data_IF_584562358624
#
_entry.id   IF_584562358624
#
_cell.length_a   1.000
_cell.length_b   1.000
_cell.length_c   1.000
_cell.angle_alpha   90.00
_cell.angle_beta   90.00
_cell.angle_gamma   90.00
#
_symmetry.space_group_name_H-M   'P 1'
#
loop_
_entity.id
_entity.type
_entity.pdbx_description
1 polymer ?
#
# COMPACT_ATOMS: atom_id res chain seq x y z
N UNK A 1 2.07 11.12 12.54
CA UNK A 1 1.34 12.38 12.65
C UNK A 1 0.47 12.65 11.42
N UNK A 2 1.25 12.75 10.07
CA UNK A 2 0.17 12.74 9.11
C UNK A 2 -0.80 11.57 8.61
N UNK A 3 -0.79 10.63 9.30
CA UNK A 3 -1.62 9.65 9.35
C UNK A 3 -3.15 9.88 9.86
N UNK A 4 -2.79 10.74 11.08
CA UNK A 4 -3.97 11.13 12.14
C UNK A 4 -4.91 12.35 11.51
N UNK A 5 -4.19 13.14 10.81
CA UNK A 5 -4.50 14.02 10.37
C UNK A 5 -5.37 13.54 8.85
N UNK A 6 -4.43 12.96 8.41
CA UNK A 6 -5.45 12.17 6.76
C UNK A 6 -7.02 11.45 7.13
N UNK A 7 -6.83 10.76 8.39
CA UNK A 7 -7.77 10.17 9.35
C UNK A 7 -8.86 11.27 9.76
N UNK A 8 -8.49 12.17 10.10
CA UNK A 8 -9.64 13.00 10.42
C UNK A 8 -10.28 14.06 9.16
N UNK A 9 -9.31 14.26 8.77
CA UNK A 9 -9.78 15.34 7.11
C UNK A 9 -10.71 14.56 6.81
N UNK A 10 -10.75 13.35 6.20
CA UNK A 10 -11.15 12.30 5.48
C UNK A 10 -12.36 11.95 5.97
N UNK A 11 -12.47 12.25 7.45
CA UNK A 11 -14.14 11.64 8.49
C UNK A 11 -15.38 12.49 7.93
N UNK A 12 -16.23 11.47 7.63
CA UNK A 12 -17.28 12.16 7.78
C UNK A 12 -18.30 13.31 8.05
N UNK A 13 -17.54 13.25 9.42
CA UNK A 13 -18.46 14.69 10.04
C UNK A 13 -17.83 16.01 9.48
N UNK A 14 -16.52 15.65 9.52
CA UNK A 14 -15.26 16.67 9.02
C UNK A 14 -16.29 17.40 7.64
N UNK A 15 -16.84 16.21 6.98
CA UNK A 15 -16.76 16.86 5.57
C UNK A 15 -18.56 17.78 5.92
N UNK A 16 -19.37 17.12 6.55
CA UNK A 16 -20.75 17.45 7.13
C UNK A 16 -20.71 18.67 7.79
N UNK A 17 -19.44 19.24 8.62
CA UNK A 17 -19.06 20.64 9.34
C UNK A 17 -18.50 21.38 7.65
N UNK A 18 -17.90 21.34 7.36
CA UNK A 18 -17.28 22.45 6.36
C UNK A 18 -18.73 23.07 5.34
N UNK A 19 -19.58 21.86 4.60
CA UNK A 19 -20.60 22.19 4.22
C UNK A 19 -21.03 22.83 4.66
N UNK A 20 -21.62 22.45 6.29
CA UNK A 20 -22.56 23.35 6.61
C UNK A 20 -21.49 25.00 7.00
N UNK A 21 -20.55 25.08 7.13
CA UNK A 21 -20.03 26.33 7.48
C UNK A 21 -20.28 27.14 5.68
N UNK A 22 -19.90 26.64 4.73
CA UNK A 22 -20.36 27.01 3.10
C UNK A 22 -21.71 27.67 3.24
N UNK A 23 -22.74 26.75 3.89
CA UNK A 23 -23.90 27.46 3.96
C UNK A 23 -24.26 28.54 4.68
N UNK A 24 -23.45 28.31 6.01
CA UNK A 24 -23.77 29.40 6.68
C UNK A 24 -22.73 30.68 6.15
N UNK A 25 -22.33 30.99 5.76
CA UNK A 25 -21.30 31.96 4.83
C UNK A 25 -22.28 32.47 3.65
N UNK A 26 -22.88 31.60 3.07
CA UNK A 26 -24.05 32.03 1.92
C UNK A 26 -25.24 32.78 2.60
N UNK A 27 -25.46 32.17 3.71
CA UNK A 27 -27.06 32.67 4.11
C UNK A 27 -26.55 34.09 4.76
N UNK A 28 -25.60 34.38 5.58
CA UNK A 28 -25.09 35.44 6.26
C UNK A 28 -25.13 36.58 5.26
N UNK A 29 -24.41 36.33 3.99
CA UNK A 29 -23.95 37.31 2.93
C UNK A 29 -25.39 37.33 2.32
N UNK A 30 -25.81 36.18 2.02
CA UNK A 30 -27.12 36.87 1.04
C UNK A 30 -28.53 37.66 2.18
N UNK A 31 -27.71 37.60 3.36
CA UNK A 31 -28.95 38.03 4.13
C UNK A 31 -28.71 39.28 4.60
N UNK A 32 -27.56 39.94 4.45
CA UNK A 32 -27.06 41.45 4.70
C UNK A 32 -27.41 41.90 3.16
N UNK A 33 -28.79 42.46 3.12
CA UNK A 33 -29.50 42.79 2.05
C UNK A 33 -28.85 44.69 1.55
N UNK A 34 -27.69 45.14 2.22
CA UNK A 34 -27.79 46.53 2.73
C UNK A 34 -26.14 46.90 2.03
N UNK A 35 -25.63 46.39 2.34
CA UNK A 35 -23.50 45.57 2.30
C UNK A 35 -23.45 44.50 1.95
N UNK A 36 -23.61 43.42 1.34
CA UNK A 36 -22.79 42.68 1.08
C UNK A 36 -21.40 42.60 1.37
N UNK A 37 -20.78 41.66 2.14
CA UNK A 37 -19.53 41.10 2.62
C UNK A 37 -18.57 40.73 0.95
N UNK A 38 -19.38 39.63 0.91
CA UNK A 38 -19.16 38.96 -0.71
C UNK A 38 -20.26 38.43 -1.38
N UNK A 39 -20.50 39.44 -2.55
CA UNK A 39 -21.72 38.93 -2.77
C UNK A 39 -21.66 38.11 -4.00
N UNK A 40 -22.95 37.46 -5.04
CA UNK A 40 -22.66 36.60 -5.77
C UNK A 40 -22.28 37.40 -7.00
N UNK A 41 -21.19 36.58 -7.07
CA UNK A 41 -20.72 35.13 -7.24
C UNK A 41 -20.28 34.59 -5.65
N UNK A 42 -19.46 35.00 -5.04
CA UNK A 42 -18.88 34.80 -3.82
C UNK A 42 -17.39 34.34 -4.27
N UNK A 43 -16.51 35.57 -4.70
CA UNK A 43 -15.45 35.78 -4.86
C UNK A 43 -14.23 35.62 -3.87
N UNK A 44 -14.41 35.46 -2.84
CA UNK A 44 -13.60 35.79 -1.41
C UNK A 44 -13.75 34.11 -1.39
N UNK A 45 -14.75 33.43 -0.66
CA UNK A 45 -15.32 32.34 -0.92
C UNK A 45 -14.81 31.13 -1.70
N UNK A 46 -14.60 31.74 -2.97
CA UNK A 46 -14.08 31.21 -4.09
C UNK A 46 -12.45 31.10 -3.69
N UNK A 47 -11.89 31.86 -3.75
CA UNK A 47 -10.62 32.38 -3.68
C UNK A 47 -9.85 31.49 -2.22
N UNK A 48 -10.70 31.54 -1.12
CA UNK A 48 -10.33 30.44 -0.03
C UNK A 48 -10.43 29.46 -0.02
N UNK A 49 -11.56 28.66 -1.07
CA UNK A 49 -11.53 27.42 -1.49
C UNK A 49 -10.07 26.84 -2.14
N UNK A 50 -10.11 27.66 -2.90
CA UNK A 50 -9.05 27.71 -3.90
C UNK A 50 -7.47 27.66 -3.42
N UNK A 51 -7.32 28.66 -2.33
CA UNK A 51 -6.24 28.21 -2.10
C UNK A 51 -5.81 27.42 -0.93
N UNK A 52 -7.33 26.94 -0.50
CA UNK A 52 -7.06 25.48 0.62
C UNK A 52 -6.91 24.22 -0.31
N UNK A 53 -7.23 24.32 -1.54
CA UNK A 53 -6.87 23.24 -3.12
C UNK A 53 -5.25 22.99 -3.14
N UNK A 54 -5.54 24.39 -3.39
CA UNK A 54 -4.18 24.88 -3.95
C UNK A 54 -3.05 23.73 -2.94
N UNK A 55 -2.88 24.29 -1.72
CA UNK A 55 -2.29 23.59 -0.57
C UNK A 55 -2.56 21.84 -0.39
N UNK A 56 -3.76 21.92 -0.85
CA UNK A 56 -4.22 20.08 -0.53
C UNK A 56 -2.94 19.21 -1.60
N UNK A 57 -3.05 19.83 -2.58
CA UNK A 57 -2.50 19.04 -3.95
C UNK A 57 -0.73 18.53 -3.65
N UNK A 58 0.09 19.44 -3.38
CA UNK A 58 1.36 19.12 -2.55
C UNK A 58 1.37 18.19 -1.54
N UNK A 59 0.33 18.28 -0.46
CA UNK A 59 0.61 17.31 0.66
C UNK A 59 0.01 16.04 0.24
N UNK A 60 -0.98 15.84 -0.49
CA UNK A 60 -1.11 14.72 -0.83
C UNK A 60 -0.04 13.81 -1.76
N UNK A 61 0.47 14.88 -2.38
CA UNK A 61 1.78 14.30 -3.43
C UNK A 61 2.57 13.82 -2.77
N UNK A 62 2.66 14.64 -1.47
CA UNK A 62 4.13 14.07 -0.55
C UNK A 62 3.98 13.18 0.20
N UNK A 63 2.47 12.57 0.64
CA UNK A 63 1.97 11.59 1.12
C UNK A 63 2.19 10.35 0.21
N UNK A 64 1.38 10.47 -0.89
CA UNK A 64 1.86 9.52 -2.23
C UNK A 64 3.25 9.31 -2.21
N UNK A 65 4.47 10.17 -2.14
CA UNK A 65 5.63 9.93 -2.62
C UNK A 65 6.54 9.16 -1.70
N UNK A 66 5.83 9.31 -0.08
CA UNK A 66 6.14 8.63 0.90
C UNK A 66 6.05 7.08 1.41
N UNK A 67 4.73 6.83 0.50
CA UNK A 67 4.04 5.05 0.81
C UNK A 67 4.77 4.72 -0.36
N UNK A 68 4.79 5.19 -1.38
CA UNK A 68 5.58 4.55 -2.86
C UNK A 68 6.57 4.07 -2.27
N UNK A 69 7.64 5.11 -2.18
CA UNK A 69 8.95 4.58 -1.87
C UNK A 69 8.84 3.53 -0.72
N UNK A 70 8.36 3.28 0.61
CA UNK A 70 8.34 2.33 1.05
C UNK A 70 7.64 1.00 0.57
N UNK A 71 6.55 0.97 -0.43
CA UNK A 71 5.92 0.29 -1.06
C UNK A 71 7.23 -0.46 -2.19
N UNK A 72 8.30 0.16 -2.94
CA UNK A 72 9.38 -0.43 -3.61
C UNK A 72 10.23 -0.58 -2.59
N UNK A 73 10.13 -0.39 -1.60
CA UNK A 73 11.47 -1.22 -0.91
C UNK A 73 11.29 -2.44 -0.30
N UNK A 74 9.43 -2.73 -0.33
CA UNK A 74 8.91 -3.94 0.06
C UNK A 74 9.23 -4.53 -0.87
N UNK A 75 8.70 -4.06 -1.80
CA UNK A 75 8.38 -4.91 -3.38
C UNK A 75 10.32 -5.39 -3.14
N UNK A 76 11.00 -4.59 -2.85
CA UNK A 76 12.68 -5.29 -3.43
C UNK A 76 12.67 -6.40 -2.24
N UNK A 77 12.30 -6.20 -1.42
CA UNK A 77 12.71 -6.92 -0.11
C UNK A 77 12.31 -8.59 -0.64
N UNK A 78 10.88 -8.52 -1.03
CA UNK A 78 9.83 -9.58 -1.57
C UNK A 78 10.84 -10.19 -2.61
N UNK A 79 11.41 -9.60 -3.38
CA UNK A 79 12.07 -9.68 -4.69
C UNK A 79 13.61 -10.78 -4.53
N UNK A 80 13.74 -10.33 -3.30
CA UNK A 80 14.91 -11.18 -2.50
C UNK A 80 14.93 -12.19 -2.28
N UNK A 81 13.76 -12.30 -1.26
CA UNK A 81 13.59 -13.37 -0.59
C UNK A 81 13.16 -14.34 -1.66
N UNK A 82 12.24 -14.06 -2.54
CA UNK A 82 11.55 -14.80 -3.84
C UNK A 82 12.51 -15.73 -4.47
N UNK A 83 13.92 -14.48 -4.89
CA UNK A 83 15.40 -15.15 -5.60
C UNK A 83 15.80 -15.90 -4.87
N UNK A 84 16.10 -16.34 -3.11
CA UNK A 84 16.81 -16.81 -2.16
C UNK A 84 15.79 -18.01 -2.14
N UNK A 85 14.47 -18.21 -1.83
CA UNK A 85 13.68 -19.39 -1.90
C UNK A 85 13.73 -20.17 -3.29
N UNK A 86 14.30 -19.57 -4.44
CA UNK A 86 14.24 -20.48 -5.58
C UNK A 86 15.91 -21.16 -5.57
N UNK A 87 16.57 -19.87 -4.88
CA UNK A 87 18.11 -21.04 -4.59
C UNK A 87 17.79 -21.94 -3.57
N UNK A 88 17.28 -22.07 -2.74
CA UNK A 88 17.24 -23.26 -1.82
C UNK A 88 16.09 -24.62 -2.10
N UNK A 89 15.07 -24.20 -3.16
CA UNK A 89 14.46 -25.25 -4.18
C UNK A 89 15.41 -26.01 -5.01
N UNK A 90 16.02 -25.07 -5.52
CA UNK A 90 17.00 -25.55 -6.95
C UNK A 90 18.59 -27.00 -6.05
N UNK A 91 18.89 -26.19 -4.75
CA UNK A 91 19.68 -26.90 -3.89
C UNK A 91 18.79 -28.00 -3.57
N UNK A 92 17.96 -27.96 -2.83
CA UNK A 92 17.05 -29.05 -2.35
C UNK A 92 16.60 -30.14 -3.27
N UNK A 93 16.26 -29.96 -4.44
CA UNK A 93 16.57 -30.95 -5.63
C UNK A 93 18.01 -31.88 -6.00
N UNK A 94 18.90 -30.68 -6.00
CA UNK A 94 19.85 -31.59 -6.17
C UNK A 94 20.18 -32.34 -5.11
N UNK A 95 20.16 -32.55 -3.75
CA UNK A 95 20.03 -33.30 -2.79
C UNK A 95 19.54 -34.35 -2.37
N UNK A 96 17.68 -34.12 -2.99
CA UNK A 96 17.02 -35.50 -3.54
C UNK A 96 17.46 -36.33 -4.30
N UNK A 97 18.05 -35.66 -5.72
CA UNK A 97 18.37 -36.75 -6.80
C UNK A 97 19.67 -37.25 -5.94
N UNK A 98 20.50 -37.06 -5.12
CA UNK A 98 21.53 -37.85 -4.66
C UNK A 98 21.18 -39.11 -3.70
N UNK A 99 20.26 -38.68 -2.73
CA UNK A 99 20.05 -39.47 -1.76
C UNK A 99 18.78 -40.15 -2.90
N UNK A 100 17.78 -39.99 -3.68
CA UNK A 100 17.48 -41.23 -4.51
C UNK A 100 18.47 -42.00 -5.53
N UNK A 101 20.01 -42.11 -5.77
CA UNK A 101 21.06 -42.14 -6.52
C UNK A 101 21.09 -43.49 -5.29
N UNK A 102 21.77 -42.38 -4.55
CA UNK A 102 22.10 -43.73 -2.96
C UNK A 102 21.34 -44.86 -2.61
N UNK A 103 19.97 -44.53 -2.40
CA UNK A 103 18.65 -45.69 -2.13
C UNK A 103 18.14 -46.59 -3.40
N UNK A 104 18.71 -46.51 -4.68
CA UNK A 104 18.65 -47.01 -5.94
C UNK A 104 20.00 -48.32 -5.51
N UNK A 105 21.65 -47.42 -5.40
CA UNK A 105 22.13 -48.05 -5.04
C UNK A 105 21.89 -49.14 -3.61
N UNK A 106 21.66 -48.72 -2.58
CA UNK A 106 21.27 -49.47 -2.01
C UNK A 106 20.57 -50.87 -2.02
N UNK A 107 19.20 -50.78 -2.85
CA UNK A 107 18.18 -51.69 -3.38
C UNK A 107 18.82 -52.39 -4.50
N UNK A 108 19.68 -52.06 -5.21
CA UNK A 108 20.37 -53.10 -5.85
C UNK A 108 21.37 -53.58 -5.55
N UNK A 109 22.07 -53.51 -4.36
CA UNK A 109 22.59 -54.47 -3.58
C UNK A 109 21.97 -55.37 -1.91
N UNK A 110 21.08 -55.16 -2.30
CA UNK A 110 20.13 -56.20 -1.43
C UNK A 110 19.26 -57.14 -2.41
N UNK A 111 19.15 -56.43 -3.39
CA UNK A 111 18.91 -57.67 -4.47
C UNK A 111 20.10 -58.52 -4.68
N UNK A 112 20.74 -58.02 -4.96
CA UNK A 112 22.15 -59.14 -4.96
C UNK A 112 22.72 -60.28 -4.09
N UNK A 113 22.23 -59.72 -2.64
CA UNK A 113 22.39 -60.51 -1.67
C UNK A 113 21.23 -61.30 -1.22
N UNK A 114 20.20 -60.96 -1.77
CA UNK A 114 19.01 -61.98 -1.64
C UNK A 114 19.32 -62.63 -2.63
N UNK A 115 19.64 -62.73 -3.94
CA UNK A 115 20.12 -63.87 -5.00
C UNK A 115 21.16 -64.67 -4.32
N UNK A 116 22.00 -64.15 -3.16
CA UNK A 116 23.02 -65.05 -2.58
C UNK A 116 22.88 -65.64 -1.93
N UNK A 117 21.84 -65.40 -0.85
CA UNK A 117 21.36 -66.04 0.30
C UNK A 117 20.24 -67.45 -0.15
N UNK A 118 19.26 -67.01 -1.63
CA UNK A 118 18.53 -67.87 -2.04
C UNK A 118 19.18 -69.23 -2.63
N UNK A 119 20.59 -69.79 -2.52
CA UNK A 119 20.78 -71.06 -2.66
C UNK A 119 21.65 -71.51 -1.39
#
# INVERSE_FOLDING_TARGET
>A
MADKISAFVGSWPFILTAVGLIIVWVIINVSYIIKPFDPYPFILLNLFLSCIAAIQAPIIMMSQNREETKDRIKARNDYKVNLKSEIIIEDLHLKMDEIIKSQKFIMAKIDEMEKRGGK
#
